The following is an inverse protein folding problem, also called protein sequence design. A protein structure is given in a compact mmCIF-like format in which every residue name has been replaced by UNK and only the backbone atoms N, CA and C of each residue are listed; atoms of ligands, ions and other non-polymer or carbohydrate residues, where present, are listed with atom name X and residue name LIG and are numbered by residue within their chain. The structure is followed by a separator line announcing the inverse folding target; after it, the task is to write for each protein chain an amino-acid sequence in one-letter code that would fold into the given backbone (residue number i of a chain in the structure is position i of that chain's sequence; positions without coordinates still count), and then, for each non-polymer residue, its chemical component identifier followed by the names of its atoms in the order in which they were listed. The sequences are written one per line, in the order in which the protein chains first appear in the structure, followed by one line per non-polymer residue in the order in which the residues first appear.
data_IF_638908073363
#
_entry.id   IF_638908073363
#
_cell.length_a   1.000
_cell.length_b   1.000
_cell.length_c   1.000
_cell.angle_alpha   90.00
_cell.angle_beta   90.00
_cell.angle_gamma   90.00
#
_symmetry.space_group_name_H-M   'P 1'
#
loop_
_entity.id
_entity.type
_entity.pdbx_description
1 polymer ?
#
# COMPACT_ATOMS: atom_id res chain seq x y z
N UNK A 1 -2.94 5.48 -14.62
CA UNK A 1 -2.05 4.55 -13.26
C UNK A 1 -3.08 5.34 -12.05
N UNK A 2 -3.91 4.52 -11.29
CA UNK A 2 -4.46 4.59 -10.49
C UNK A 2 -3.79 4.21 -8.91
N UNK A 3 -4.19 5.08 -8.11
CA UNK A 3 -3.45 4.68 -6.58
C UNK A 3 -4.55 4.89 -5.40
N UNK A 4 -4.06 3.67 -4.90
CA UNK A 4 -5.18 4.10 -3.55
C UNK A 4 -4.56 3.39 -2.31
N UNK A 5 -4.95 3.96 -1.40
CA UNK A 5 -3.86 3.78 0.31
C UNK A 5 -4.99 2.77 0.72
N UNK A 6 -3.48 1.74 1.39
CA UNK A 6 -4.88 1.18 2.34
C UNK A 6 -4.45 1.88 4.04
N UNK A 7 -4.75 2.57 4.88
CA UNK A 7 -4.56 2.83 6.09
C UNK A 7 -4.62 2.15 7.29
N UNK A 8 -4.68 2.48 8.73
CA UNK A 8 -5.30 2.13 9.77
C UNK A 8 -3.61 1.76 10.38
N UNK A 9 -4.34 1.46 12.06
CA UNK A 9 -3.20 1.29 12.72
C UNK A 9 -2.68 0.13 13.00
N UNK A 10 -1.16 0.06 14.01
CA UNK A 10 -0.28 -0.90 13.87
C UNK A 10 -1.39 -2.48 14.25
N UNK A 11 -0.81 -3.22 13.41
CA UNK A 11 -2.17 -4.98 13.65
C UNK A 11 -3.39 -5.13 13.03
N UNK A 12 -4.08 -3.75 12.34
CA UNK A 12 -5.44 -3.51 12.29
C UNK A 12 -5.45 -4.70 11.30
N UNK A 13 -4.47 -5.38 10.69
CA UNK A 13 -4.70 -6.36 9.41
C UNK A 13 -4.54 -5.61 8.16
N UNK A 14 -3.97 -4.81 7.81
CA UNK A 14 -3.93 -4.15 6.19
C UNK A 14 -3.29 -4.99 5.67
N UNK A 15 -1.88 -5.58 5.90
CA UNK A 15 -1.16 -6.17 5.07
C UNK A 15 -1.41 -7.23 4.19
N UNK A 16 -2.38 -7.93 5.85
CA UNK A 16 -3.34 -9.13 5.20
C UNK A 16 -4.54 -8.86 4.09
N UNK A 17 -4.92 -8.12 4.32
CA UNK A 17 -5.93 -7.15 3.15
C UNK A 17 -5.68 -6.93 1.92
N UNK A 18 -4.49 -6.00 1.91
CA UNK A 18 -3.35 -6.19 0.82
C UNK A 18 -3.02 -6.89 0.07
N UNK A 19 -2.70 -8.51 0.81
CA UNK A 19 -1.90 -9.36 -0.09
C UNK A 19 -3.33 -10.40 -0.75
N UNK A 20 -4.80 -10.37 -0.28
CA UNK A 20 -5.76 -10.58 -0.52
C UNK A 20 -6.17 -9.95 -1.61
N UNK A 21 -6.21 -8.45 -1.53
CA UNK A 21 -6.64 -7.69 -2.31
C UNK A 21 -5.69 -8.17 -3.73
N UNK A 22 -3.95 -7.85 -3.63
CA UNK A 22 -3.21 -8.10 -4.83
C UNK A 22 -3.45 -9.14 -5.59
N UNK A 23 -3.65 -10.23 -4.54
CA UNK A 23 -3.94 -11.88 -5.26
C UNK A 23 -5.05 -11.92 -6.29
N UNK A 24 -6.28 -11.02 -5.86
CA UNK A 24 -7.26 -10.88 -6.40
C UNK A 24 -7.06 -10.62 -7.76
N UNK A 25 -6.96 -9.73 -7.64
CA UNK A 25 -6.72 -8.29 -8.86
C UNK A 25 -5.65 -8.96 -9.73
N UNK A 26 -3.75 -9.40 -9.45
CA UNK A 26 -3.37 -9.95 -10.42
C UNK A 26 -3.63 -11.38 -10.86
N UNK A 27 -4.94 -12.09 -10.40
CA UNK A 27 -5.01 -13.35 -10.88
C UNK A 27 -6.44 -12.80 -12.28
N UNK A 28 -6.76 -11.81 -12.13
CA UNK A 28 -7.55 -11.28 -12.85
C UNK A 28 -7.03 -10.39 -14.10
N UNK A 29 -5.74 -10.34 -14.50
CA UNK A 29 -4.30 -9.88 -15.60
C UNK A 29 -4.19 -8.44 -15.32
N UNK A 30 -4.52 -7.73 -13.66
CA UNK A 30 -4.33 -6.70 -13.36
C UNK A 30 -2.61 -6.50 -13.02
N UNK A 31 -1.67 -5.40 -13.39
CA UNK A 31 -0.63 -4.90 -12.83
C UNK A 31 -0.81 -4.26 -11.50
N UNK A 32 -0.61 -5.02 -10.56
CA UNK A 32 -0.09 -4.40 -9.15
C UNK A 32 0.77 -3.96 -8.68
N UNK A 33 1.64 -2.63 -8.63
CA UNK A 33 2.66 -2.35 -7.19
C UNK A 33 1.83 -2.08 -5.83
N UNK A 34 3.01 -2.39 -5.15
CA UNK A 34 2.58 -2.42 -3.73
C UNK A 34 3.74 -1.48 -2.97
N UNK A 35 3.76 0.44 -2.63
CA UNK A 35 4.36 0.64 -2.19
C UNK A 35 4.09 0.63 -0.71
N UNK A 36 5.01 0.24 0.28
CA UNK A 36 5.02 0.70 1.84
C UNK A 36 6.02 1.66 2.15
N UNK A 37 5.45 2.51 3.35
CA UNK A 37 5.78 3.00 4.22
C UNK A 37 6.13 2.91 5.38
N UNK A 38 7.35 2.44 6.16
CA UNK A 38 7.61 2.19 6.96
C UNK A 38 7.50 3.57 7.81
N UNK A 39 7.17 3.82 9.10
CA UNK A 39 7.49 4.67 10.14
C UNK A 39 8.82 4.58 11.13
N UNK A 40 9.38 3.78 10.54
CA UNK A 40 10.66 3.17 11.53
C UNK A 40 11.83 2.72 10.26
N UNK A 41 12.89 3.66 11.02
CA UNK A 41 14.13 2.22 10.02
C UNK A 41 13.87 0.88 9.79
N UNK A 42 14.21 0.40 8.60
CA UNK A 42 13.80 -0.84 8.04
C UNK A 42 15.50 -1.66 7.39
N UNK A 43 15.43 -2.61 7.21
CA UNK A 43 16.85 -3.60 6.86
C UNK A 43 16.13 -3.50 5.35
N UNK A 44 16.88 -2.71 4.41
CA UNK A 44 16.54 -3.08 2.82
C UNK A 44 17.42 -4.62 2.16
N UNK A 45 18.25 -5.29 3.10
CA UNK A 45 18.95 -5.96 2.60
C UNK A 45 19.40 -7.20 3.74
N UNK A 46 19.49 -8.00 3.17
CA UNK A 46 19.63 -9.34 3.74
C UNK A 46 21.29 -9.27 4.27
N UNK A 47 21.98 -9.20 5.60
CA UNK A 47 23.38 -9.32 6.36
C UNK A 47 24.08 -10.80 5.75
N UNK A 48 24.99 -10.01 5.35
CA UNK A 48 26.05 -10.72 4.57
C UNK A 48 25.68 -11.36 3.15
N UNK A 49 25.11 -10.59 2.19
CA UNK A 49 25.30 -10.71 1.26
C UNK A 49 26.25 -9.76 0.34
N UNK A 50 26.26 -9.97 -0.52
CA UNK A 50 27.56 -9.12 -1.87
C UNK A 50 26.71 -6.98 -1.23
N UNK A 51 25.53 -7.42 -2.24
CA UNK A 51 24.72 -5.85 -2.06
C UNK A 51 24.96 -5.30 -0.62
N UNK A 52 24.72 -6.06 0.32
CA UNK A 52 24.42 -5.43 1.91
C UNK A 52 26.47 -5.15 2.01
N UNK A 53 27.26 -5.92 1.89
CA UNK A 53 28.62 -5.67 2.25
C UNK A 53 29.29 -4.28 1.08
N UNK A 54 28.33 -4.03 0.05
CA UNK A 54 29.02 -3.13 -0.71
C UNK A 54 28.72 -1.89 0.17
N UNK A 55 26.87 -1.88 0.56
CA UNK A 55 26.42 -0.95 0.81
C UNK A 55 27.25 -0.20 2.56
N UNK A 56 27.80 -1.59 3.29
CA UNK A 56 28.41 -1.14 4.57
C UNK A 56 29.86 -0.63 4.05
N UNK A 57 30.44 -1.15 2.94
CA UNK A 57 31.36 -0.28 2.38
C UNK A 57 31.95 0.95 1.82
N UNK A 58 30.14 1.29 2.01
CA UNK A 58 29.63 3.05 1.95
C UNK A 58 29.35 3.30 0.20
N UNK A 59 28.91 2.53 -0.46
CA UNK A 59 27.91 2.31 -1.35
C UNK A 59 26.97 3.28 -0.90
N UNK A 60 26.59 4.52 -1.81
CA UNK A 60 25.46 5.45 -1.30
C UNK A 60 24.36 4.48 -2.25
N UNK A 61 24.02 3.41 -2.97
CA UNK A 61 23.23 2.77 -3.98
C UNK A 61 23.98 1.56 -4.41
N UNK A 62 23.22 0.40 -3.82
CA UNK A 62 23.39 -1.23 -4.85
C UNK A 62 22.14 -1.56 -5.41
N UNK A 63 22.22 -2.36 -6.40
CA UNK A 63 21.61 -2.44 -7.44
C UNK A 63 21.65 -4.21 -7.77
N UNK A 64 20.69 -5.39 -7.61
CA UNK A 64 21.04 -6.33 -7.85
C UNK A 64 19.84 -6.86 -9.16
N UNK A 65 20.09 -7.65 -10.04
CA UNK A 65 19.65 -7.87 -11.21
C UNK A 65 19.16 -9.13 -11.55
N UNK A 66 18.47 -9.97 -12.18
CA UNK A 66 18.90 -10.95 -13.01
C UNK A 66 17.83 -10.61 -14.52
N UNK A 67 17.62 -12.06 -15.21
CA UNK A 67 16.75 -11.62 -16.69
C UNK A 67 15.66 -11.44 -16.15
N UNK A 68 15.08 -11.32 -14.93
CA UNK A 68 13.30 -11.13 -14.63
C UNK A 68 13.21 -10.13 -13.47
N UNK A 69 14.08 -9.95 -13.04
CA UNK A 69 13.58 -8.92 -11.66
C UNK A 69 15.17 -8.37 -11.06
N UNK A 70 15.09 -7.23 -10.43
CA UNK A 70 15.84 -6.17 -10.05
C UNK A 70 15.30 -5.83 -8.61
N UNK A 71 16.50 -5.33 -7.91
CA UNK A 71 16.52 -5.06 -6.49
C UNK A 71 17.06 -3.82 -6.40
N UNK A 72 16.63 -2.82 -6.16
CA UNK A 72 17.76 -1.37 -5.58
C UNK A 72 17.43 -0.53 -4.09
N UNK A 73 18.69 -0.81 -3.60
CA UNK A 73 18.80 -0.13 -2.87
C UNK A 73 19.39 1.15 -2.67
N UNK A 74 19.22 2.72 -2.37
CA UNK A 74 19.77 3.72 -2.57
C UNK A 74 19.20 4.53 -1.05
N UNK A 75 20.45 5.14 -0.69
CA UNK A 75 20.25 6.14 0.40
C UNK A 75 19.68 7.15 -0.24
N UNK A 76 19.19 8.52 0.04
CA UNK A 76 18.43 9.73 0.17
C UNK A 76 18.80 10.69 0.98
N UNK A 77 19.11 11.44 0.51
CA UNK A 77 19.69 12.96 1.92
C UNK A 77 18.33 13.92 2.32
N UNK A 78 17.57 13.12 1.99
CA UNK A 78 15.84 13.51 2.70
C UNK A 78 14.71 12.61 2.49
N UNK A 79 13.71 13.10 2.73
CA UNK A 79 12.38 12.31 3.08
C UNK A 79 11.97 11.93 1.49
N UNK A 80 11.68 10.40 1.30
CA UNK A 80 11.08 10.08 0.07
C UNK A 80 9.67 10.48 -0.26
N UNK A 81 9.52 11.10 -1.39
CA UNK A 81 8.57 11.69 -2.43
C UNK A 81 8.18 10.39 -2.75
N UNK A 82 7.00 10.00 -1.76
CA UNK A 82 6.37 8.84 -2.96
C UNK A 82 6.02 9.14 -4.73
N UNK A 83 5.87 10.47 -4.54
CA UNK A 83 5.20 10.38 -5.90
C UNK A 83 6.82 9.93 -7.49
N UNK A 84 7.85 10.15 -6.71
CA UNK A 84 9.08 9.79 -7.08
C UNK A 84 9.32 7.91 -7.40
N UNK A 85 8.32 7.37 -6.26
CA UNK A 85 8.53 5.78 -6.50
C UNK A 85 7.48 5.07 -7.40
N UNK A 86 6.59 5.97 -8.13
CA UNK A 86 6.01 5.74 -9.27
C UNK A 86 6.36 5.38 -10.35
N UNK A 87 7.39 6.55 -10.37
CA UNK A 87 8.51 6.44 -11.67
C UNK A 87 8.86 4.93 -11.95
N UNK A 88 9.11 4.07 -11.19
CA UNK A 88 9.88 2.77 -11.23
C UNK A 88 8.55 1.67 -11.52
N UNK A 89 6.99 2.25 -11.46
CA UNK A 89 6.43 1.41 -11.92
C UNK A 89 5.32 1.67 -13.24
N UNK A 90 6.20 2.35 -14.06
CA UNK A 90 5.10 3.11 -15.36
C UNK A 90 3.86 1.51 -16.08
N UNK A 91 4.02 0.32 -15.95
CA UNK A 91 3.00 -0.52 -16.28
C UNK A 91 1.83 -1.18 -15.44
N UNK A 92 2.40 -0.17 -14.51
CA UNK A 92 1.24 -0.39 -13.24
C UNK A 92 -0.14 -0.38 -13.43
N UNK A 93 -1.22 -0.77 -13.57
CA UNK A 93 -2.63 -0.34 -13.56
C UNK A 93 -3.24 -0.11 -12.34
N UNK A 94 -2.85 -0.31 -11.31
CA UNK A 94 -2.51 -0.33 -9.78
C UNK A 94 -1.94 -0.02 -8.84
N UNK A 95 -1.51 1.31 -8.34
CA UNK A 95 -0.72 1.21 -6.96
C UNK A 95 -0.95 1.49 -5.90
N UNK A 96 -0.81 0.19 -5.05
CA UNK A 96 -1.39 0.02 -3.48
C UNK A 96 -0.11 0.93 -2.64
N UNK A 97 -0.70 1.71 -2.13
CA UNK A 97 0.08 2.39 -0.98
C UNK A 97 -0.06 1.52 0.36
N UNK A 98 0.72 1.08 1.23
CA UNK A 98 0.21 0.49 2.02
C UNK A 98 0.87 1.27 3.59
N UNK A 99 -0.02 1.86 4.34
CA UNK A 99 0.08 3.31 5.34
C UNK A 99 -0.43 4.56 4.92
N UNK A 100 0.31 5.55 4.84
CA UNK A 100 -0.38 6.67 4.12
C UNK A 100 -0.94 7.40 4.40
N UNK A 101 -1.61 7.16 5.81
CA UNK A 101 -2.87 7.74 6.27
C UNK A 101 -3.40 8.85 6.25
N UNK A 102 -2.23 9.87 6.32
CA UNK A 102 -2.20 11.33 6.19
C UNK A 102 -1.95 11.98 4.70
N UNK A 103 -2.31 10.90 3.96
CA UNK A 103 -2.00 11.17 2.29
C UNK A 103 -3.75 11.98 1.67
N UNK A 104 -3.34 13.08 0.79
CA UNK A 104 -3.75 13.01 -0.35
C UNK A 104 -4.84 12.35 -1.27
N UNK A 105 -4.05 10.86 -1.08
CA UNK A 105 -4.59 9.68 -2.07
C UNK A 105 -6.20 9.33 -1.55
N UNK A 106 -7.18 8.67 -2.38
CA UNK A 106 -8.00 8.17 -2.12
C UNK A 106 -7.70 6.56 -1.07
N UNK A 107 -8.59 6.71 0.13
CA UNK A 107 -8.07 5.70 0.76
C UNK A 107 -8.87 4.63 1.38
N UNK A 108 -8.62 3.18 1.57
CA UNK A 108 -9.38 2.42 2.46
C UNK A 108 -9.05 2.17 3.71
N UNK A 109 -10.05 2.82 5.19
CA UNK A 109 -9.33 2.49 5.92
C UNK A 109 -9.74 0.83 6.95
N UNK A 110 -8.31 0.37 7.27
CA UNK A 110 -8.70 -0.83 8.11
C UNK A 110 -8.68 -0.77 9.49
N UNK A 111 -9.89 -1.48 9.72
CA UNK A 111 -9.82 -1.25 11.50
C UNK A 111 -10.28 -2.36 11.69
N UNK A 112 -10.11 -2.81 12.71
CA UNK A 112 -10.19 -4.06 14.34
C UNK A 112 -10.85 -3.20 15.37
N UNK A 113 -11.68 -3.54 16.10
CA UNK A 113 -12.44 -3.69 17.08
C UNK A 113 -11.62 -4.14 18.35
N UNK A 114 -11.09 -4.35 18.12
CA UNK A 114 -9.98 -5.71 19.08
C UNK A 114 -8.34 -4.20 19.24
N UNK A 115 -8.66 -3.65 18.28
CA UNK A 115 -7.70 -2.60 18.31
C UNK A 115 -7.99 -1.28 18.58
N UNK A 116 -8.74 -0.93 17.70
CA UNK A 116 -10.01 0.62 17.82
C UNK A 116 -10.68 0.61 17.19
N UNK A 117 -11.91 1.30 17.51
CA UNK A 117 -13.17 1.79 17.26
C UNK A 117 -13.13 3.43 15.92
N UNK A 118 -12.26 3.78 16.57
CA UNK A 118 -12.16 5.26 15.58
C UNK A 118 -11.25 5.09 14.28
N UNK A 119 -11.46 5.90 13.29
CA UNK A 119 -10.70 5.98 12.61
C UNK A 119 -9.43 6.58 12.61
N UNK A 120 -8.45 6.41 12.02
CA UNK A 120 -7.14 7.15 12.36
C UNK A 120 -6.40 7.97 11.46
N UNK A 121 -7.43 7.54 10.01
CA UNK A 121 -6.66 8.33 9.12
C UNK A 121 -7.69 9.80 8.81
N UNK A 122 -6.70 10.15 8.41
CA UNK A 122 -7.94 11.72 7.47
C UNK A 122 -9.01 11.32 6.58
N UNK A 123 -10.04 11.90 7.02
CA UNK A 123 -11.37 11.08 6.72
C UNK A 123 -11.72 11.91 5.42
N UNK A 124 -11.00 12.88 4.51
CA UNK A 124 -11.32 13.66 3.24
C UNK A 124 -10.90 12.70 2.36
N UNK A 125 -10.53 12.14 1.99
CA UNK A 125 -10.69 11.11 1.12
C UNK A 125 -10.39 9.46 1.13
N UNK A 126 -11.87 9.51 2.40
CA UNK A 126 -11.41 8.07 2.39
C UNK A 126 -12.79 7.48 2.16
N UNK A 127 -12.39 6.56 1.06
CA UNK A 127 -13.44 6.20 -0.14
C UNK A 127 -13.90 4.79 0.85
N UNK A 128 -14.05 3.91 1.76
CA UNK A 128 -14.09 3.27 2.00
C UNK A 128 -13.62 2.40 3.77
N UNK A 129 -13.88 1.64 4.75
CA UNK A 129 -14.16 1.27 5.10
C UNK A 129 -13.80 -0.49 5.57
N UNK A 130 -12.64 -0.95 5.89
CA UNK A 130 -12.69 -2.29 5.81
C UNK A 130 -12.73 -2.69 8.05
N UNK A 131 -13.73 -2.92 8.18
CA UNK A 131 -13.90 -3.53 10.10
C UNK A 131 -14.81 -4.84 9.83
N UNK A 132 -14.61 -4.91 11.69
CA UNK A 132 -14.62 -6.50 11.59
C UNK A 132 -16.51 -6.08 12.52
N UNK A 133 -16.66 -4.50 12.41
CA UNK A 133 -18.43 -3.67 13.49
C UNK A 133 -18.03 -2.91 12.37
N UNK A 134 -19.55 -2.36 11.59
CA UNK A 134 -19.87 -1.47 11.19
C UNK A 134 -19.29 0.02 11.98
N UNK A 135 -18.70 0.61 11.33
CA UNK A 135 -18.79 2.06 12.05
C UNK A 135 -20.41 2.64 11.81
N UNK A 136 -20.21 3.81 12.65
CA UNK A 136 -21.03 4.61 12.43
C UNK A 136 -22.13 5.49 10.85
N UNK A 137 -23.11 5.30 10.69
CA UNK A 137 -23.08 5.40 8.96
C UNK A 137 -22.68 7.08 8.47
N UNK A 138 -21.72 6.67 7.26
CA UNK A 138 -21.27 7.82 6.99
C UNK A 138 -21.86 7.91 4.95
N UNK A 139 -22.70 8.78 4.94
CA UNK A 139 -23.24 8.57 3.52
C UNK A 139 -21.94 8.54 2.20
N UNK A 140 -20.86 9.24 2.54
CA UNK A 140 -20.00 9.04 1.60
C UNK A 140 -18.99 8.07 1.45
N UNK A 141 -18.80 6.87 2.36
CA UNK A 141 -17.42 5.97 3.16
C UNK A 141 -18.31 4.69 2.77
N UNK A 142 -18.25 3.99 2.07
CA UNK A 142 -18.49 2.51 1.91
C UNK A 142 -17.70 1.45 2.77
N UNK A 143 -19.03 0.56 3.47
CA UNK A 143 -18.16 -0.54 4.59
C UNK A 143 -18.08 -1.89 4.15
N UNK A 144 -17.04 -2.49 3.91
CA UNK A 144 -17.20 -4.16 4.06
C UNK A 144 -16.55 -4.67 5.09
N UNK A 145 -16.73 -5.51 5.06
CA UNK A 145 -15.98 -6.42 6.17
C UNK A 145 -15.09 -7.32 5.63
N UNK A 146 -14.11 -7.53 6.46
CA UNK A 146 -12.31 -8.32 6.26
C UNK A 146 -12.59 -9.38 5.28
N UNK A 147 -13.67 -10.23 5.30
CA UNK A 147 -13.69 -11.21 4.25
C UNK A 147 -14.24 -11.32 3.16
N UNK A 148 -15.16 -9.99 3.05
CA UNK A 148 -15.80 -9.79 1.57
C UNK A 148 -14.51 -9.25 0.54
N UNK A 149 -13.51 -10.10 -0.20
CA UNK A 149 -12.32 -9.69 -1.23
C UNK A 149 -13.25 -9.14 -2.43
N UNK A 150 -14.08 -9.83 -2.77
CA UNK A 150 -14.49 -10.05 -4.21
C UNK A 150 -15.44 -8.76 -4.03
N UNK A 151 -16.15 -8.43 -2.96
CA UNK A 151 -16.85 -6.87 -2.96
C UNK A 151 -15.80 -5.73 -2.96
N UNK A 152 -14.75 -6.11 -2.00
CA UNK A 152 -13.47 -4.67 -2.16
C UNK A 152 -12.92 -4.62 -3.29
N UNK A 153 -12.81 -5.70 -4.61
CA UNK A 153 -11.80 -5.99 -5.46
C UNK A 153 -12.74 -5.15 -6.46
N UNK A 154 -14.48 -5.57 -6.88
CA UNK A 154 -15.57 -4.85 -7.47
C UNK A 154 -15.23 -3.02 -7.13
N UNK A 155 -15.38 -2.82 -5.86
CA UNK A 155 -15.67 -1.73 -5.42
C UNK A 155 -13.85 -1.01 -6.14
N UNK A 156 -13.18 -1.34 -5.97
CA UNK A 156 -11.65 -0.48 -6.70
C UNK A 156 -11.79 -0.09 -7.81
N UNK A 157 -12.39 -1.51 -8.27
CA UNK A 157 -12.65 -1.46 -10.21
C UNK A 157 -13.41 -0.05 -10.62
N UNK A 158 -14.53 -0.47 -9.59
CA UNK A 158 -15.45 0.83 -9.49
C UNK A 158 -15.48 2.52 -9.90
N UNK A 159 -13.88 2.16 -8.68
CA UNK A 159 -13.53 3.80 -8.62
C UNK A 159 -12.58 3.91 -9.40
N UNK A 160 -11.66 2.78 -9.92
CA UNK A 160 -10.91 3.28 -11.20
C UNK A 160 -11.77 3.96 -12.52
N UNK A 161 -12.79 3.00 -12.57
CA UNK A 161 -13.40 3.22 -14.05
C UNK A 161 -14.29 4.85 -13.72
N UNK A 162 -14.49 4.91 -12.60
CA UNK A 162 -14.90 6.41 -12.36
C UNK A 162 -14.23 7.94 -12.01
N UNK A 163 -12.84 7.06 -12.10
CA UNK A 163 -11.65 8.07 -12.01
C UNK A 163 -11.52 8.97 -10.49
N UNK A 164 -11.97 8.07 -9.81
CA UNK A 164 -11.39 8.73 -8.62
C UNK A 164 -9.75 8.12 -7.84
N UNK A 165 -9.74 6.99 -8.20
CA UNK A 165 -8.18 6.42 -7.88
C UNK A 165 -7.69 6.88 -9.29
#
# INVERSE_FOLDING_TARGET
MHILAVCGIKNSGKTTLLTKITAQLSSEGMKIAVIKHDGHSFQPDRPGTDSFRHKEAGAYATAVFCSSCFSLVKDTNGPVDEASLFAFFPEADLILLEGFKYSHYPKIEVMRSAVSRSPASNQEHLVAVVSDVPPDPSPHTRHFFPDDIRGICQFIREQMDAGIL
#
